data_IF_823228943020
#
_entry.id   IF_823228943020
#
_cell.length_a   1.000
_cell.length_b   1.000
_cell.length_c   1.000
_cell.angle_alpha   90.00
_cell.angle_beta   90.00
_cell.angle_gamma   90.00
#
_symmetry.space_group_name_H-M   'P 1'
#
loop_
_entity.id
_entity.type
_entity.pdbx_description
1 polymer ?
#
# COMPACT_ATOMS: atom_id res chain seq x y z
N UNK A 1 -26.63 2.30 13.00
CA UNK A 1 -26.34 2.51 13.63
C UNK A 1 -25.03 1.87 14.37
N UNK A 2 -23.62 2.53 14.34
CA UNK A 2 -22.65 1.88 14.32
C UNK A 2 -22.31 1.42 15.69
N UNK A 3 -22.40 0.54 15.99
CA UNK A 3 -22.32 -0.49 17.41
C UNK A 3 -20.93 0.30 17.65
N UNK A 4 -20.86 -0.17 19.35
CA UNK A 4 -19.55 0.59 20.24
C UNK A 4 -17.85 0.29 19.75
N UNK A 5 -18.38 -1.48 19.50
CA UNK A 5 -17.22 -1.93 18.98
C UNK A 5 -17.33 -1.57 17.60
N UNK A 6 -17.76 -1.23 17.03
CA UNK A 6 -17.49 -0.99 15.37
C UNK A 6 -17.14 0.75 15.55
N UNK A 7 -17.62 1.60 16.36
CA UNK A 7 -16.81 2.76 16.28
C UNK A 7 -15.20 2.35 16.81
N UNK A 8 -14.62 1.45 18.05
CA UNK A 8 -13.44 1.37 18.17
C UNK A 8 -12.89 0.63 17.24
N UNK A 9 -13.06 -0.16 16.54
CA UNK A 9 -12.60 -0.96 15.30
C UNK A 9 -12.41 0.53 14.27
N UNK A 10 -13.05 0.95 13.83
CA UNK A 10 -13.27 2.55 12.98
C UNK A 10 -11.90 3.56 13.59
N UNK A 11 -11.66 3.45 15.01
CA UNK A 11 -10.85 4.65 15.28
C UNK A 11 -9.49 3.87 15.26
N UNK A 12 -8.85 2.66 14.75
CA UNK A 12 -8.03 2.25 14.57
C UNK A 12 -7.55 1.85 13.23
N UNK A 13 -8.54 1.59 12.37
CA UNK A 13 -8.31 1.80 11.00
C UNK A 13 -8.39 2.81 10.77
N UNK A 14 -8.70 4.04 11.62
CA UNK A 14 -7.85 6.00 11.28
C UNK A 14 -6.77 6.20 11.59
N UNK A 15 -6.42 5.44 12.90
CA UNK A 15 -5.23 5.38 13.19
C UNK A 15 -3.80 4.96 12.24
N UNK A 16 -4.07 3.80 12.14
CA UNK A 16 -3.22 3.14 11.13
C UNK A 16 -3.24 4.37 9.81
N UNK A 17 -4.48 4.40 9.35
CA UNK A 17 -4.02 5.13 7.45
C UNK A 17 -3.87 7.00 7.59
N UNK A 18 -4.31 7.00 9.10
CA UNK A 18 -3.49 8.52 8.85
C UNK A 18 -2.50 8.20 9.04
N UNK A 19 -1.50 7.37 9.89
CA UNK A 19 -0.03 7.07 10.15
C UNK A 19 0.00 6.66 8.73
N UNK A 20 -0.30 6.06 7.78
CA UNK A 20 0.12 5.90 6.11
C UNK A 20 -0.10 7.06 5.18
N UNK A 21 -0.90 7.95 5.64
CA UNK A 21 -1.52 9.35 4.82
C UNK A 21 -0.37 10.29 4.84
N UNK A 22 0.08 9.79 6.03
CA UNK A 22 1.64 11.08 6.22
C UNK A 22 2.89 10.55 5.89
N UNK A 23 3.01 9.12 6.54
CA UNK A 23 4.46 8.26 6.32
C UNK A 23 4.68 8.30 4.20
N UNK A 24 3.33 7.85 3.71
CA UNK A 24 3.40 7.51 2.44
C UNK A 24 4.15 8.52 1.47
N UNK A 25 3.41 9.97 1.83
CA UNK A 25 3.52 11.24 1.00
C UNK A 25 5.11 11.80 1.59
N UNK A 26 5.10 11.54 2.64
CA UNK A 26 5.93 12.60 3.07
C UNK A 26 7.41 12.06 4.44
N UNK A 27 7.59 11.16 4.16
CA UNK A 27 8.48 10.33 4.43
C UNK A 27 9.89 10.07 3.73
N UNK A 28 9.64 10.22 2.22
CA UNK A 28 10.78 10.38 1.22
C UNK A 28 11.53 12.09 1.85
N UNK A 29 10.57 12.71 2.30
CA UNK A 29 10.33 14.18 2.28
C UNK A 29 11.59 14.38 3.44
N UNK A 30 11.32 13.34 4.60
CA UNK A 30 11.70 14.16 5.48
C UNK A 30 13.01 13.05 5.70
N UNK A 31 13.26 12.02 4.78
CA UNK A 31 14.57 11.30 4.56
C UNK A 31 15.75 12.05 3.92
N UNK A 32 15.26 13.07 2.77
CA UNK A 32 15.87 13.96 1.97
C UNK A 32 16.63 15.40 3.01
N UNK A 33 15.86 15.97 3.46
CA UNK A 33 15.74 16.49 5.13
C UNK A 33 16.62 16.34 6.13
N UNK A 34 16.87 14.67 6.56
CA UNK A 34 17.55 14.30 7.27
C UNK A 34 18.96 13.60 6.43
N UNK A 35 19.42 14.23 5.43
CA UNK A 35 20.86 14.43 4.57
C UNK A 35 21.02 12.66 3.86
N UNK A 36 19.74 12.14 3.74
CA UNK A 36 19.99 11.20 2.73
C UNK A 36 19.79 11.47 1.57
N UNK A 37 20.56 10.62 0.51
CA UNK A 37 20.87 11.19 -0.90
C UNK A 37 19.61 10.29 -1.59
N UNK A 38 19.39 10.68 -3.12
CA UNK A 38 18.54 9.80 -3.59
C UNK A 38 18.52 8.38 -3.58
N UNK A 39 20.03 7.92 -2.87
CA UNK A 39 20.34 6.72 -3.16
C UNK A 39 19.62 5.93 -2.01
N UNK A 40 20.08 6.79 -1.01
CA UNK A 40 20.13 5.89 0.45
C UNK A 40 18.73 6.16 0.59
N UNK A 41 17.62 7.15 0.12
CA UNK A 41 16.00 7.11 0.54
C UNK A 41 15.69 5.51 -0.31
N UNK A 42 15.99 5.57 -1.87
CA UNK A 42 16.17 3.75 -2.54
C UNK A 42 16.29 2.67 -1.79
N UNK A 43 17.07 2.99 -1.34
CA UNK A 43 17.58 1.47 -0.54
C UNK A 43 17.07 1.99 0.80
N UNK A 44 16.61 2.89 1.70
CA UNK A 44 15.60 2.55 2.79
C UNK A 44 14.50 2.26 2.59
N UNK A 45 13.96 2.85 1.39
CA UNK A 45 12.40 1.76 1.17
C UNK A 45 12.74 0.69 0.27
N UNK A 46 13.38 0.21 -0.44
CA UNK A 46 13.51 -1.24 -0.84
C UNK A 46 13.53 -1.86 0.24
N UNK A 47 14.74 -1.73 1.74
CA UNK A 47 15.41 -2.86 2.59
C UNK A 47 13.42 -2.75 3.30
N UNK A 48 12.72 -2.00 3.61
CA UNK A 48 11.51 -1.48 4.36
C UNK A 48 10.47 -2.65 3.31
N UNK A 49 10.25 -2.45 2.13
CA UNK A 49 9.46 -3.11 1.21
C UNK A 49 9.62 -4.93 1.29
N UNK A 50 11.27 -5.20 1.20
CA UNK A 50 11.43 -6.66 1.93
C UNK A 50 11.61 -7.22 2.90
N UNK A 51 11.58 -6.38 4.52
CA UNK A 51 11.05 -6.87 5.82
C UNK A 51 9.88 -6.49 6.00
N UNK A 52 8.98 -5.69 5.23
CA UNK A 52 7.34 -6.24 4.95
C UNK A 52 6.60 -7.31 4.78
N UNK A 53 7.71 -7.84 3.28
CA UNK A 53 7.26 -9.08 2.49
C UNK A 53 7.40 -10.45 3.61
N UNK A 54 8.35 -10.51 4.51
CA UNK A 54 8.96 -11.16 5.30
C UNK A 54 8.10 -11.31 6.46
N UNK A 55 7.63 -10.11 7.08
CA UNK A 55 6.82 -9.96 8.46
C UNK A 55 5.41 -10.36 8.05
N UNK A 56 4.82 -9.75 7.06
CA UNK A 56 3.36 -10.48 7.48
C UNK A 56 3.21 -11.70 7.19
N UNK A 57 3.51 -12.55 6.52
CA UNK A 57 2.86 -13.76 6.76
C UNK A 57 3.46 -14.59 7.77
N UNK A 58 4.80 -14.32 8.58
CA UNK A 58 5.29 -15.14 9.54
C UNK A 58 4.37 -14.33 10.86
N UNK A 59 4.19 -13.17 11.24
CA UNK A 59 3.74 -12.48 12.34
C UNK A 59 2.44 -12.97 12.46
N UNK A 60 1.34 -12.56 11.52
CA UNK A 60 -0.06 -13.12 10.79
C UNK A 60 -0.05 -14.54 11.33
N UNK A 61 0.76 -15.44 11.03
CA UNK A 61 0.50 -16.71 11.66
C UNK A 61 0.66 -17.05 12.87
N UNK A 62 1.95 -16.13 13.44
CA UNK A 62 1.84 -16.25 14.93
C UNK A 62 1.15 -16.13 15.54
N UNK A 63 0.03 -14.66 15.41
CA UNK A 63 -0.84 -14.31 16.04
C UNK A 63 -2.04 -15.14 15.90
N UNK A 64 -2.71 -15.83 14.49
CA UNK A 64 -3.46 -16.82 14.14
C UNK A 64 -3.34 -17.87 15.23
N UNK A 65 -2.41 -18.10 15.07
CA UNK A 65 -1.34 -20.18 15.86
C UNK A 65 -1.94 -19.31 17.51
N UNK A 66 -1.34 -18.62 18.05
CA UNK A 66 -1.72 -18.51 19.20
C UNK A 66 -3.11 -17.54 19.87
N UNK A 67 -4.45 -17.20 18.59
CA UNK A 67 -5.50 -16.56 18.58
C UNK A 67 -5.06 -15.57 19.78
N UNK A 68 -4.15 -15.09 19.22
CA UNK A 68 -3.87 -13.38 20.03
C UNK A 68 -3.40 -12.21 18.96
N UNK A 69 -3.79 -11.95 17.88
CA UNK A 69 -3.99 -11.30 16.39
C UNK A 69 -4.38 -9.81 17.68
N UNK A 70 -4.96 -9.17 18.89
CA UNK A 70 -5.43 -8.01 19.51
C UNK A 70 -4.03 -7.50 20.38
N UNK A 71 -3.48 -8.63 20.21
CA UNK A 71 -2.34 -8.83 21.54
C UNK A 71 -0.98 -8.37 20.66
N UNK A 72 -0.74 -8.85 19.08
CA UNK A 72 0.34 -8.67 18.49
C UNK A 72 0.09 -7.30 17.62
N UNK A 73 -1.43 -6.83 17.10
CA UNK A 73 -1.26 -5.53 17.02
C UNK A 73 -1.08 -4.45 18.10
N UNK A 74 -1.59 -4.69 19.19
CA UNK A 74 -0.91 -3.72 20.09
C UNK A 74 0.39 -4.01 20.62
N UNK A 75 1.33 -4.95 20.56
CA UNK A 75 2.96 -4.63 20.90
C UNK A 75 2.95 -4.41 19.77
N UNK A 76 3.07 -4.76 18.52
CA UNK A 76 3.59 -4.44 17.28
C UNK A 76 3.68 -2.83 17.05
N UNK A 77 2.12 -2.25 17.35
CA UNK A 77 1.90 -0.74 16.96
C UNK A 77 3.39 -0.06 18.13
N UNK A 78 3.48 -0.67 19.51
CA UNK A 78 4.05 -0.07 19.89
C UNK A 78 5.47 -0.16 19.63
N UNK A 79 6.06 -1.16 19.71
CA UNK A 79 7.41 -1.68 18.95
C UNK A 79 7.69 -0.47 17.62
N UNK A 80 6.80 -0.58 16.77
CA UNK A 80 6.77 0.82 15.57
C UNK A 80 6.73 1.98 16.05
N UNK A 81 6.20 2.33 17.17
CA UNK A 81 6.17 4.05 17.76
C UNK A 81 7.65 4.23 17.95
N UNK A 82 8.17 3.26 19.14
CA UNK A 82 9.43 2.96 19.92
C UNK A 82 10.18 3.29 18.55
N UNK A 83 10.74 2.33 17.44
CA UNK A 83 11.36 2.58 16.24
C UNK A 83 11.33 3.93 15.72
N UNK A 84 10.29 4.41 15.69
CA UNK A 84 9.98 6.14 14.91
C UNK A 84 10.60 6.72 15.99
N UNK A 85 10.48 6.53 16.79
CA UNK A 85 11.23 7.71 18.22
C UNK A 85 12.39 7.41 17.95
N UNK A 86 13.25 6.49 18.15
CA UNK A 86 14.34 6.30 18.27
C UNK A 86 15.25 6.57 16.60
N UNK A 87 14.36 6.85 15.77
CA UNK A 87 14.68 7.22 13.83
C UNK A 87 14.93 8.49 14.14
N UNK A 88 13.59 9.45 14.84
CA UNK A 88 13.30 10.67 15.17
C UNK A 88 14.38 11.32 15.42
N UNK A 89 14.83 10.88 16.74
CA UNK A 89 15.90 11.52 17.26
C UNK A 89 17.58 11.23 16.92
N UNK A 90 17.62 9.99 16.21
CA UNK A 90 19.35 9.57 15.68
C UNK A 90 19.76 11.05 14.40
N UNK A 91 20.72 10.88 14.46
CA UNK A 91 21.26 12.19 13.14
C UNK A 91 21.79 11.13 12.41
N UNK A 92 22.65 9.80 11.88
CA UNK A 92 22.87 8.70 11.09
C UNK A 92 21.94 8.75 10.12
N UNK A 93 22.41 8.37 8.88
CA UNK A 93 21.40 8.24 7.94
C UNK A 93 20.78 6.51 8.31
N UNK A 94 22.22 5.57 8.42
CA UNK A 94 22.64 4.43 8.76
C UNK A 94 21.59 4.02 10.18
N UNK A 95 21.63 4.43 10.93
CA UNK A 95 20.56 4.54 12.22
C UNK A 95 19.41 5.06 11.86
N UNK A 96 18.99 5.53 11.15
CA UNK A 96 17.59 5.70 10.77
C UNK A 96 17.05 5.00 10.01
N UNK A 97 17.66 4.41 8.80
CA UNK A 97 17.79 3.43 8.06
C UNK A 97 17.28 1.90 8.97
N UNK A 98 18.11 1.80 9.82
CA UNK A 98 17.49 0.69 10.78
C UNK A 98 16.77 1.00 11.68
N UNK A 99 16.23 1.80 11.92
CA UNK A 99 14.83 1.97 13.19
C UNK A 99 13.75 2.15 12.34
N UNK A 100 13.89 3.12 10.69
CA UNK A 100 12.47 2.50 9.88
C UNK A 100 12.09 1.31 9.28
N UNK A 101 13.17 0.87 8.82
CA UNK A 101 12.88 -0.74 8.82
C UNK A 101 12.36 -1.85 9.86
N UNK A 102 12.90 -1.53 10.86
CA UNK A 102 12.13 -2.58 12.27
C UNK A 102 10.64 -1.76 12.71
N UNK A 103 10.51 -0.33 11.90
CA UNK A 103 9.18 0.08 12.16
C UNK A 103 8.24 -0.61 11.29
N UNK A 104 8.65 -0.53 10.13
CA UNK A 104 7.81 -1.39 9.10
C UNK A 104 8.40 -2.52 9.37
N UNK A 105 9.16 -3.64 9.46
CA UNK A 105 8.74 -4.93 10.11
C UNK A 105 7.78 -5.15 11.28
N UNK A 106 7.55 -4.19 12.32
CA UNK A 106 6.27 -4.43 13.37
C UNK A 106 5.09 -3.60 13.06
N UNK A 107 4.77 -2.58 12.03
CA UNK A 107 3.43 -1.67 11.59
C UNK A 107 3.08 -2.82 10.37
N UNK A 108 4.06 -3.11 9.77
CA UNK A 108 3.44 -3.87 8.01
C UNK A 108 2.11 -5.18 8.90
N UNK A 109 2.58 -5.88 9.81
CA UNK A 109 1.08 -6.70 9.69
C UNK A 109 0.19 -6.21 10.12
N UNK A 110 0.16 -5.15 10.97
CA UNK A 110 -1.24 -4.37 11.77
C UNK A 110 -2.82 -4.47 10.61
N UNK A 111 -2.27 -4.25 9.54
CA UNK A 111 -3.14 -3.83 8.73
C UNK A 111 -4.05 -5.20 8.38
N UNK A 112 -3.56 -6.50 7.76
CA UNK A 112 -4.19 -7.52 7.40
C UNK A 112 -4.47 -8.13 8.58
N UNK A 113 -3.76 -8.32 10.26
CA UNK A 113 -4.42 -8.21 11.01
C UNK A 113 -5.55 -7.50 11.49
N UNK A 114 -5.71 -6.39 11.44
CA UNK A 114 -6.86 -5.97 11.66
C UNK A 114 -7.87 -5.87 10.81
N UNK A 115 -7.68 -6.37 9.61
CA UNK A 115 -9.07 -6.69 8.36
C UNK A 115 -9.62 -7.94 9.35
N UNK A 116 -9.04 -8.88 9.15
CA UNK A 116 -9.16 -10.23 9.91
C UNK A 116 -10.15 -10.31 11.09
N UNK A 117 -9.58 -9.06 12.04
CA UNK A 117 -10.73 -8.86 13.13
C UNK A 117 -12.16 -8.01 12.62
N UNK A 118 -12.06 -7.08 11.53
CA UNK A 118 -12.91 -6.41 11.37
C UNK A 118 -14.17 -7.30 10.48
N UNK A 119 -13.61 -8.46 9.64
CA UNK A 119 -14.30 -9.30 8.88
C UNK A 119 -15.01 -10.09 9.79
N UNK A 120 -14.05 -10.86 10.55
CA UNK A 120 -14.78 -12.27 11.74
C UNK A 120 -15.98 -10.97 12.50
N UNK A 121 -15.62 -9.55 13.07
CA UNK A 121 -16.65 -9.25 13.92
C UNK A 121 -18.33 -8.70 12.71
N UNK A 122 -18.00 -8.30 11.54
CA UNK A 122 -18.76 -7.88 11.13
C UNK A 122 -19.68 -8.99 10.35
N UNK A 123 -19.26 -10.21 10.28
CA UNK A 123 -19.77 -11.44 9.97
C UNK A 123 -20.70 -11.81 11.26
N UNK A 124 -20.04 -11.78 12.64
CA UNK A 124 -21.41 -11.88 13.88
C UNK A 124 -22.10 -11.02 13.91
N UNK A 125 -22.38 -9.86 12.71
CA UNK A 125 -23.64 -8.71 12.63
C UNK A 125 -23.19 -7.95 13.66
N UNK A 126 -21.60 -7.36 13.96
CA UNK A 126 -21.66 -5.85 15.18
C UNK A 126 -21.48 -5.22 14.10
N UNK A 127 -21.48 -4.90 13.77
CA UNK A 127 -21.33 -3.49 12.64
C UNK A 127 -20.52 -3.95 10.55
N UNK A 128 -21.23 -3.14 10.62
CA UNK A 128 -20.96 -3.05 8.49
C UNK A 128 -19.05 -2.90 8.61
N UNK A 129 -18.25 -4.21 7.86
CA UNK A 129 -17.18 -3.84 7.79
C UNK A 129 -16.81 -2.74 6.80
N UNK A 130 -17.57 -2.18 5.11
CA UNK A 130 -17.17 -1.20 4.67
C UNK A 130 -17.19 0.15 5.33
N UNK A 131 -18.13 0.75 6.05
CA UNK A 131 -18.68 1.83 6.63
C UNK A 131 -17.18 1.59 8.12
N UNK A 132 -16.92 0.56 8.44
CA UNK A 132 -15.63 1.13 9.43
C UNK A 132 -14.54 1.33 8.39
N UNK A 133 -13.87 0.36 7.35
CA UNK A 133 -13.14 0.56 6.85
C UNK A 133 -13.01 1.71 6.17
N UNK A 134 -14.11 2.93 5.59
CA UNK A 134 -14.35 4.01 5.56
C UNK A 134 -13.41 5.15 5.79
N UNK A 135 -13.91 4.66 7.69
CA UNK A 135 -13.00 5.80 8.06
C UNK A 135 -11.55 5.85 8.26
N UNK A 136 -10.86 5.10 7.70
CA UNK A 136 -9.20 4.90 7.30
C UNK A 136 -9.37 5.51 6.02
N UNK A 137 -10.23 5.58 5.03
CA UNK A 137 -9.61 6.26 3.64
C UNK A 137 -9.99 7.84 4.07
N UNK A 138 -10.65 8.15 5.13
CA UNK A 138 -11.17 9.92 5.46
C UNK A 138 -9.64 10.17 5.90
N UNK A 139 -9.59 9.38 7.04
CA UNK A 139 -8.00 9.54 7.85
C UNK A 139 -6.49 9.65 6.87
N UNK A 140 -6.36 8.80 6.20
CA UNK A 140 -5.29 9.22 4.93
C UNK A 140 -5.80 10.46 4.65
N UNK A 141 -6.44 10.85 3.63
CA UNK A 141 -6.99 12.49 3.53
C UNK A 141 -6.22 13.48 4.30
N UNK A 142 -6.88 13.11 5.46
CA UNK A 142 -6.65 14.36 6.69
C UNK A 142 -4.86 14.10 6.80
N UNK A 143 -4.36 13.17 7.12
CA UNK A 143 -3.08 12.76 7.14
C UNK A 143 -2.15 13.37 6.19
N UNK A 144 -2.32 13.40 4.80
CA UNK A 144 -1.89 13.83 3.67
C UNK A 144 -1.79 15.13 3.11
N UNK A 145 -3.14 15.95 3.85
CA UNK A 145 -3.47 17.31 4.16
C UNK A 145 -2.46 17.79 5.24
N UNK A 146 -2.54 17.23 6.40
CA UNK A 146 -2.43 17.62 7.65
C UNK A 146 -0.58 18.20 7.78
N UNK A 147 0.03 16.98 7.31
CA UNK A 147 1.55 16.60 6.91
C UNK A 147 1.67 17.84 5.47
N UNK A 148 1.23 18.09 4.50
CA UNK A 148 1.58 18.72 3.74
C UNK A 148 1.55 20.05 4.45
N UNK A 149 0.34 20.50 5.11
CA UNK A 149 0.23 21.78 5.99
C UNK A 149 1.17 21.94 6.90
N UNK A 150 1.49 21.07 7.73
CA UNK A 150 2.51 21.40 8.41
C UNK A 150 3.63 22.03 8.35
N UNK A 151 4.51 21.88 6.91
CA UNK A 151 5.47 22.23 6.26
C UNK A 151 5.36 23.62 6.16
N UNK A 152 4.09 24.51 6.14
CA UNK A 152 4.16 25.97 6.25
C UNK A 152 4.71 26.30 7.50
N UNK A 153 5.14 25.54 8.69
CA UNK A 153 4.63 26.14 9.96
C UNK A 153 6.39 25.34 10.33
N UNK A 154 6.63 24.49 9.82
CA UNK A 154 7.57 23.33 10.47
C UNK A 154 8.71 22.92 9.37
N UNK A 155 9.85 22.89 9.47
CA UNK A 155 10.92 22.14 8.78
C UNK A 155 10.45 20.75 8.00
N UNK A 156 10.92 20.31 7.00
CA UNK A 156 10.54 18.95 6.61
C UNK A 156 11.77 18.43 7.52
N UNK A 157 12.79 18.61 8.71
CA UNK A 157 13.51 17.52 8.99
C UNK A 157 12.59 17.56 10.16
N UNK A 158 11.25 18.44 10.77
CA UNK A 158 10.73 17.95 11.93
C UNK A 158 9.84 16.84 11.24
N UNK A 159 9.12 16.62 10.41
CA UNK A 159 8.34 15.77 9.62
C UNK A 159 8.92 14.57 10.74
N UNK A 160 9.93 13.99 11.10
CA UNK A 160 10.04 12.99 12.05
C UNK A 160 9.22 12.90 13.17
N UNK A 161 8.82 13.99 13.85
CA UNK A 161 7.88 14.08 15.31
C UNK A 161 6.24 13.75 14.84
N UNK A 162 6.05 14.67 13.55
CA UNK A 162 4.43 14.40 13.18
C UNK A 162 4.59 12.53 13.01
N UNK A 163 5.33 11.30 12.13
CA UNK A 163 5.82 10.55 12.14
C UNK A 163 5.37 9.75 13.26
N UNK A 164 6.33 9.84 14.29
CA UNK A 164 6.29 9.71 15.45
C UNK A 164 5.03 9.77 16.10
N UNK A 165 4.19 10.83 16.11
CA UNK A 165 2.95 10.90 16.76
C UNK A 165 1.64 10.43 16.08
N UNK A 166 2.19 10.00 14.50
CA UNK A 166 0.23 9.51 14.31
C UNK A 166 0.85 7.96 15.05
N UNK A 167 2.34 7.72 14.68
CA UNK A 167 2.48 5.91 15.51
C UNK A 167 1.96 5.98 16.72
N UNK A 168 2.57 6.52 17.78
CA UNK A 168 1.74 6.80 18.83
C UNK A 168 0.10 6.76 19.03
N UNK A 169 -0.54 7.07 18.24
CA UNK A 169 -2.05 7.59 18.14
C UNK A 169 -2.22 5.73 17.53
N UNK A 170 -1.80 5.32 16.89
CA UNK A 170 -2.01 3.79 16.38
C UNK A 170 -1.63 2.89 17.65
N UNK A 171 -0.78 2.81 18.19
CA UNK A 171 -0.43 2.20 19.50
C UNK A 171 -1.51 2.45 20.42
N UNK A 172 -1.78 3.49 20.78
CA UNK A 172 -2.79 3.67 21.62
C UNK A 172 -4.06 3.55 21.39
N UNK A 173 -4.86 3.90 20.14
CA UNK A 173 -6.06 3.30 19.34
C UNK A 173 -5.65 1.59 19.82
N UNK A 174 -4.79 0.89 19.39
CA UNK A 174 -5.17 -0.61 19.60
C UNK A 174 -5.25 -1.19 21.05
N UNK A 175 -5.40 -0.09 21.61
CA UNK A 175 -6.43 -0.92 23.30
C UNK A 175 -7.58 -0.48 22.84
N UNK A 176 -7.80 0.20 21.93
CA UNK A 176 -9.72 0.12 22.15
C UNK A 176 -9.96 -0.64 20.97
N UNK A 177 -9.20 -2.00 20.72
CA UNK A 177 -9.99 -3.16 19.87
C UNK A 177 -10.53 -4.32 20.79
N UNK A 178 -11.53 -4.33 20.43
CA UNK A 178 -12.98 -5.32 21.34
C UNK A 178 -11.77 -6.32 21.70
N UNK A 179 -11.75 -7.30 23.11
CA UNK A 179 -11.54 -8.28 23.17
C UNK A 179 -12.44 -9.31 22.57
N UNK A 180 -11.06 -10.01 21.40
CA UNK A 180 -12.08 -11.15 20.81
C UNK A 180 -12.32 -12.38 21.25
N UNK A 181 -13.32 -12.71 21.39
CA UNK A 181 -13.81 -14.35 21.87
C UNK A 181 -12.68 -15.50 21.65
N UNK A 182 -11.97 -16.70 22.00
CA UNK A 182 -11.56 -17.53 20.97
C UNK A 182 -12.26 -17.21 19.91
N UNK A 183 -10.73 -17.29 19.19
CA UNK A 183 -10.67 -17.28 17.73
C UNK A 183 -11.71 -18.24 17.28
N UNK A 184 -12.70 -19.02 16.29
CA UNK A 184 -13.03 -19.87 15.57
C UNK A 184 -11.68 -20.34 14.68
N UNK A 185 -11.06 -20.95 15.41
CA UNK A 185 -10.01 -21.97 14.50
C UNK A 185 -10.54 -22.17 13.16
N UNK A 186 -10.94 -21.18 12.12
CA UNK A 186 -11.40 -21.69 10.78
C UNK A 186 -9.83 -22.37 10.58
N UNK A 187 -10.22 -23.81 10.08
CA UNK A 187 -9.58 -24.58 9.33
C UNK A 187 -8.79 -24.11 8.64
N UNK A 188 -7.56 -23.84 8.79
CA UNK A 188 -6.65 -23.51 7.71
C UNK A 188 -6.04 -24.81 7.21
N UNK A 189 -7.17 -25.46 6.30
CA UNK A 189 -7.07 -26.95 5.89
C UNK A 189 -5.53 -26.78 5.18
N UNK A 190 -4.79 -28.19 6.18
CA UNK A 190 -3.06 -27.87 5.59
C UNK A 190 -3.01 -27.60 3.83
N UNK A 191 -3.16 -27.26 3.09
CA UNK A 191 -2.40 -26.88 1.89
C UNK A 191 -1.79 -27.45 2.01
N UNK A 192 -1.82 -28.42 1.02
CA UNK A 192 -0.31 -29.13 0.48
C UNK A 192 0.84 -28.75 -0.36
N UNK A 193 2.19 -28.02 0.35
CA UNK A 193 2.84 -27.12 -0.59
C UNK A 193 2.84 -27.80 -1.90
N UNK A 194 2.87 -28.34 -2.47
CA UNK A 194 2.04 -29.24 -3.84
C UNK A 194 1.34 -28.97 -4.30
N UNK A 195 0.31 -28.55 -3.64
CA UNK A 195 -1.02 -28.03 -4.32
C UNK A 195 -0.81 -26.32 -4.58
N UNK A 196 -0.38 -25.84 -3.72
CA UNK A 196 -0.33 -24.82 -3.90
C UNK A 196 1.17 -24.54 -5.35
N UNK A 197 2.11 -25.02 -5.46
CA UNK A 197 3.16 -25.14 -6.57
C UNK A 197 2.41 -25.40 -7.89
N UNK A 198 1.43 -26.57 -7.98
CA UNK A 198 0.55 -26.40 -9.15
C UNK A 198 -0.22 -25.48 -9.59
N UNK A 199 -0.50 -24.48 -8.89
CA UNK A 199 -1.48 -23.23 -9.50
C UNK A 199 -0.16 -22.30 -9.42
N UNK A 200 0.53 -22.18 -8.89
CA UNK A 200 1.77 -20.99 -9.15
C UNK A 200 2.41 -21.52 -10.67
N UNK A 201 2.45 -22.92 -11.26
CA UNK A 201 3.44 -22.84 -11.89
C UNK A 201 2.25 -22.71 -13.60
N UNK A 202 1.39 -22.92 -13.13
CA UNK A 202 -0.09 -22.34 -14.22
C UNK A 202 0.45 -20.60 -15.34
N UNK A 203 0.85 -20.71 -16.32
CA UNK A 203 0.51 -20.20 -17.04
C UNK A 203 -0.67 -18.66 -16.84
N UNK A 204 -1.36 -18.87 -17.05
CA UNK A 204 -2.28 -17.96 -16.50
C UNK A 204 -2.54 -17.03 -14.88
N UNK A 205 -1.66 -18.11 -13.85
CA UNK A 205 -1.23 -17.47 -12.73
C UNK A 205 0.05 -16.49 -12.85
N UNK A 206 1.40 -16.84 -13.28
CA UNK A 206 2.51 -16.36 -13.94
C UNK A 206 2.23 -15.06 -14.83
N UNK A 207 1.34 -15.12 -15.82
CA UNK A 207 0.95 -13.74 -16.59
C UNK A 207 0.07 -13.17 -15.36
N UNK A 208 -1.08 -13.36 -14.45
CA UNK A 208 -1.80 -12.16 -13.64
C UNK A 208 -0.43 -11.67 -12.83
N UNK A 209 0.47 -12.69 -12.02
CA UNK A 209 1.50 -12.05 -11.41
C UNK A 209 2.31 -10.84 -11.76
N UNK A 210 2.77 -11.47 -13.09
CA UNK A 210 3.66 -10.38 -14.31
C UNK A 210 2.63 -9.18 -14.32
N UNK A 211 1.12 -8.97 -15.02
CA UNK A 211 0.72 -7.71 -15.39
C UNK A 211 0.28 -7.36 -13.82
N UNK A 212 -0.33 -8.00 -13.32
CA UNK A 212 -0.61 -6.84 -11.85
C UNK A 212 0.44 -6.30 -11.48
N UNK A 213 1.68 -7.66 -11.00
CA UNK A 213 2.43 -6.84 -10.52
C UNK A 213 3.36 -5.34 -10.85
N UNK A 214 3.98 -6.00 -11.85
CA UNK A 214 4.42 -4.83 -13.18
C UNK A 214 3.45 -3.20 -12.82
N UNK A 215 1.86 -4.09 -12.92
CA UNK A 215 1.50 -2.78 -13.09
C UNK A 215 1.20 -1.80 -11.57
N UNK A 216 1.29 -2.65 -10.70
CA UNK A 216 1.25 -2.08 -9.53
C UNK A 216 2.61 -1.54 -9.10
N UNK A 217 3.34 -2.34 -9.52
CA UNK A 217 5.23 -1.78 -9.01
C UNK A 217 5.59 -0.93 -9.80
N UNK A 218 4.82 -0.11 -10.74
CA UNK A 218 4.70 0.94 -11.69
C UNK A 218 4.82 2.40 -10.97
N UNK A 219 4.14 2.07 -9.43
CA UNK A 219 3.74 3.56 -8.67
C UNK A 219 5.11 3.90 -7.79
N UNK A 220 6.23 2.60 -7.93
CA UNK A 220 7.43 2.81 -7.24
C UNK A 220 8.11 3.91 -7.32
N UNK A 221 7.93 4.96 -8.36
CA UNK A 221 9.07 5.85 -8.53
C UNK A 221 7.76 7.34 -7.76
N UNK A 222 6.55 7.45 -7.83
CA UNK A 222 5.56 7.99 -7.39
C UNK A 222 5.46 7.75 -6.23
N UNK A 223 5.63 7.05 -5.35
CA UNK A 223 5.78 6.29 -4.05
C UNK A 223 6.83 7.00 -2.97
N UNK A 224 8.26 6.54 -3.94
CA UNK A 224 9.14 6.71 -3.63
C UNK A 224 9.76 8.14 -3.72
N UNK A 225 9.26 9.14 -4.63
CA UNK A 225 10.01 10.16 -5.19
C UNK A 225 8.96 10.89 -5.56
N UNK A 226 7.89 10.91 -5.68
CA UNK A 226 6.65 11.63 -6.39
C UNK A 226 6.67 13.18 -5.31
N UNK A 227 6.87 12.74 -4.33
CA UNK A 227 6.42 14.37 -3.05
C UNK A 227 7.74 14.99 -3.44
N UNK A 228 8.99 14.54 -3.35
CA UNK A 228 10.46 14.89 -3.39
C UNK A 228 10.56 15.58 -5.03
N UNK A 229 9.96 15.00 -6.19
CA UNK A 229 10.35 15.47 -6.61
C UNK A 229 8.91 17.09 -7.35
N UNK A 230 8.00 16.65 -6.48
CA UNK A 230 7.22 17.79 -6.57
C UNK A 230 7.91 19.08 -5.59
N UNK A 231 8.29 18.61 -4.65
CA UNK A 231 8.84 19.51 -3.49
C UNK A 231 9.78 20.30 -4.72
N UNK A 232 10.59 19.69 -5.27
CA UNK A 232 11.75 20.23 -6.70
C UNK A 232 11.36 20.99 -7.67
N UNK A 233 9.87 20.93 -8.31
CA UNK A 233 9.90 21.56 -9.13
C UNK A 233 8.60 23.03 -8.30
N UNK A 234 8.95 23.22 -7.35
CA UNK A 234 8.21 24.62 -6.33
C UNK A 234 6.80 24.29 -5.97
N UNK A 235 5.98 23.15 -6.01
CA UNK A 235 4.81 22.67 -5.30
C UNK A 235 4.76 23.03 -3.68
N UNK A 236 3.95 23.53 -3.08
CA UNK A 236 3.72 23.86 -1.28
C UNK A 236 3.43 22.40 -0.85
N UNK A 237 3.70 22.11 0.11
CA UNK A 237 3.30 21.04 0.83
C UNK A 237 1.71 20.62 0.94
N UNK A 238 0.91 21.74 1.19
CA UNK A 238 -0.51 21.65 0.86
C UNK A 238 -0.53 21.26 -0.35
N UNK A 239 0.03 21.36 -1.84
CA UNK A 239 -0.48 21.54 -3.09
C UNK A 239 0.27 19.86 -3.24
N UNK A 240 1.05 19.00 -2.64
CA UNK A 240 1.52 17.41 -2.34
C UNK A 240 0.63 16.58 -1.51
N UNK A 241 -0.17 16.76 -0.54
CA UNK A 241 -0.60 16.26 -0.47
C UNK A 241 -2.11 16.60 -0.65
N UNK A 242 -2.66 17.29 -1.54
CA UNK A 242 -3.86 17.60 -2.07
C UNK A 242 -3.61 16.98 -3.08
N UNK A 243 -2.84 16.62 -3.71
CA UNK A 243 -2.32 15.65 -4.91
C UNK A 243 -2.54 14.34 -4.72
N UNK A 244 -2.01 13.91 -3.55
CA UNK A 244 -1.98 12.56 -3.02
C UNK A 244 -3.91 12.04 -2.79
N UNK A 245 -4.53 13.06 -2.38
CA UNK A 245 -5.69 13.08 -1.57
C UNK A 245 -6.94 13.21 -3.04
N UNK A 246 -6.15 13.61 -3.87
CA UNK A 246 -6.96 13.92 -4.88
C UNK A 246 -6.80 11.90 -5.47
N UNK A 247 -5.72 10.82 -5.45
CA UNK A 247 -5.82 9.89 -5.83
C UNK A 247 -6.73 8.88 -5.09
N UNK A 248 -6.77 9.05 -3.96
CA UNK A 248 -7.51 8.09 -2.71
C UNK A 248 -8.86 8.69 -3.08
N UNK A 249 -9.32 9.73 -3.64
CA UNK A 249 -10.54 10.18 -3.46
C UNK A 249 -11.66 9.01 -5.04
N UNK A 250 -10.66 9.59 -6.03
CA UNK A 250 -10.82 8.85 -7.16
C UNK A 250 -11.10 6.90 -7.15
N UNK A 251 -10.31 6.67 -6.23
CA UNK A 251 -10.58 4.66 -5.96
C UNK A 251 -11.39 5.23 -5.01
N UNK A 252 -12.05 5.65 -3.61
CA UNK A 252 -13.31 5.52 -3.37
C UNK A 252 -14.28 5.77 -4.26
N UNK A 253 -14.28 6.74 -5.43
CA UNK A 253 -15.42 6.60 -6.26
C UNK A 253 -15.20 5.43 -6.83
N UNK A 254 -14.22 4.96 -7.57
CA UNK A 254 -14.18 3.96 -8.25
C UNK A 254 -15.06 2.46 -7.44
N UNK A 255 -14.17 2.40 -6.14
CA UNK A 255 -14.12 1.40 -5.48
C UNK A 255 -16.23 1.37 -5.27
N UNK A 256 -16.99 2.08 -5.19
CA UNK A 256 -18.28 2.42 -5.26
C UNK A 256 -19.07 2.06 -6.02
N UNK A 257 -18.31 2.45 -7.75
CA UNK A 257 -18.99 1.98 -8.82
C UNK A 257 -17.79 0.62 -8.97
N UNK A 258 -17.45 0.00 -8.62
CA UNK A 258 -17.10 -1.58 -9.30
C UNK A 258 -17.76 -2.53 -9.69
N UNK A 259 -18.90 -2.39 -9.65
CA UNK A 259 -19.59 -3.71 -10.46
C UNK A 259 -19.98 -3.23 -11.57
N UNK A 260 -19.98 -2.31 -11.94
CA UNK A 260 -20.04 -1.60 -13.41
C UNK A 260 -19.17 -2.19 -14.38
N UNK A 261 -17.85 -1.58 -13.82
CA UNK A 261 -16.66 -2.39 -15.16
C UNK A 261 -16.57 -3.39 -15.44
N UNK A 262 -16.45 -4.03 -13.90
CA UNK A 262 -16.11 -5.83 -13.69
C UNK A 262 -17.33 -6.36 -14.69
N UNK A 263 -18.53 -6.25 -14.48
CA UNK A 263 -19.69 -6.91 -15.48
C UNK A 263 -19.60 -6.26 -16.97
N UNK A 264 -18.95 -5.59 -17.10
CA UNK A 264 -19.13 -5.03 -18.76
C UNK A 264 -17.65 -6.01 -18.82
N UNK A 265 -16.09 -5.47 -18.39
CA UNK A 265 -15.44 -5.71 -19.03
C UNK A 265 -14.62 -6.87 -18.52
N UNK A 266 -15.11 -7.50 -17.90
CA UNK A 266 -14.44 -9.00 -16.51
C UNK A 266 -12.74 -8.77 -16.01
N UNK A 267 -12.69 -9.71 -15.33
CA UNK A 267 -11.48 -9.50 -14.46
C UNK A 267 -9.60 -8.98 -15.25
N UNK A 268 -9.74 -9.57 -16.58
CA UNK A 268 -8.71 -9.45 -17.37
C UNK A 268 -8.67 -7.99 -17.94
N UNK A 269 -9.97 -7.98 -18.54
CA UNK A 269 -10.15 -6.25 -18.99
C UNK A 269 -10.06 -5.08 -18.12
N UNK A 270 -10.08 -5.50 -17.26
CA UNK A 270 -9.83 -4.19 -15.82
C UNK A 270 -8.09 -4.49 -15.66
N UNK A 271 -7.52 -5.46 -16.01
CA UNK A 271 -6.31 -5.38 -15.40
C UNK A 271 -5.62 -4.98 -16.89
N UNK A 272 -6.07 -4.98 -18.31
CA UNK A 272 -5.82 -4.27 -19.12
C UNK A 272 -5.85 -2.65 -18.84
N UNK A 273 -7.24 -2.33 -18.33
CA UNK A 273 -7.53 -0.93 -18.37
C UNK A 273 -6.33 -0.13 -17.20
N UNK A 274 -6.58 -1.22 -16.33
CA UNK A 274 -5.47 -0.66 -15.24
C UNK A 274 -4.12 -0.08 -15.71
N UNK A 275 -3.59 -1.10 -16.57
CA UNK A 275 -2.27 -1.08 -17.03
C UNK A 275 -2.42 0.02 -18.42
N UNK A 276 -3.10 0.25 -19.08
CA UNK A 276 -3.10 1.10 -20.56
C UNK A 276 -3.43 2.30 -19.42
N UNK A 277 -4.05 2.59 -18.41
CA UNK A 277 -4.25 3.92 -17.80
C UNK A 277 -2.95 4.54 -17.34
N UNK A 278 -2.52 3.19 -16.28
CA UNK A 278 -0.74 3.10 -15.69
C UNK A 278 0.21 3.58 -16.94
N UNK A 279 -0.06 3.30 -17.89
CA UNK A 279 0.77 3.71 -19.08
C UNK A 279 1.04 4.96 -19.89
N UNK A 280 -0.09 5.77 -20.02
CA UNK A 280 -0.39 7.12 -20.19
C UNK A 280 -0.28 8.10 -19.49
N UNK A 281 -0.45 7.61 -17.72
CA UNK A 281 -0.18 8.82 -16.30
C UNK A 281 1.34 8.89 -16.67
N UNK A 282 1.95 7.70 -16.78
CA UNK A 282 3.29 8.19 -16.60
C UNK A 282 4.02 8.32 -17.42
N UNK A 283 3.90 8.11 -18.94
CA UNK A 283 4.18 8.79 -20.08
C UNK A 283 4.26 10.34 -20.12
N UNK A 284 2.78 10.88 -19.54
CA UNK A 284 2.88 11.81 -19.23
C UNK A 284 3.51 12.83 -18.34
N UNK A 285 3.44 12.36 -16.73
CA UNK A 285 4.29 12.39 -15.68
C UNK A 285 5.78 12.81 -16.21
N UNK A 286 6.36 11.96 -17.26
CA UNK A 286 8.01 12.18 -17.91
C UNK A 286 8.25 13.43 -18.49
N UNK A 287 7.29 13.96 -18.48
CA UNK A 287 7.47 15.64 -19.28
C UNK A 287 6.92 16.60 -18.03
N UNK A 288 7.26 16.22 -16.96
CA UNK A 288 6.63 17.55 -15.85
C UNK A 288 5.36 18.60 -16.27
N UNK A 289 4.64 17.57 -15.76
CA UNK A 289 3.74 18.52 -16.41
C UNK A 289 2.89 19.38 -15.55
N UNK A 290 2.79 20.72 -16.36
CA UNK A 290 1.88 21.78 -14.68
C UNK A 290 0.78 21.49 -14.20
N UNK A 291 0.55 21.95 -13.05
CA UNK A 291 -0.06 21.48 -11.56
C UNK A 291 -1.53 20.61 -11.97
N UNK A 292 -1.79 21.31 -12.95
CA UNK A 292 -3.56 21.06 -13.34
C UNK A 292 -3.93 19.97 -14.17
N UNK A 293 -2.45 19.81 -15.17
CA UNK A 293 -2.40 18.76 -15.38
C UNK A 293 -1.97 17.57 -14.18
N UNK A 294 -1.15 17.57 -13.84
CA UNK A 294 -0.66 16.76 -12.58
C UNK A 294 -1.76 16.25 -11.25
N UNK A 295 -2.80 17.55 -11.27
CA UNK A 295 -3.82 16.85 -10.47
C UNK A 295 -4.84 16.13 -11.37
N UNK A 296 -5.08 16.08 -12.49
CA UNK A 296 -5.98 15.63 -13.59
C UNK A 296 -5.57 13.89 -13.74
N UNK A 297 -3.85 13.43 -13.57
CA UNK A 297 -3.16 12.72 -13.52
C UNK A 297 -3.16 12.02 -12.28
N UNK A 298 -3.82 12.17 -10.80
CA UNK A 298 -4.01 11.78 -9.82
C UNK A 298 -4.98 11.65 -10.11
N UNK A 299 -6.26 11.53 -10.77
CA UNK A 299 -7.20 10.73 -10.71
C UNK A 299 -7.13 9.44 -11.59
N UNK A 300 -6.35 9.51 -12.63
CA UNK A 300 -5.94 7.86 -13.65
C UNK A 300 -4.93 7.17 -11.94
N UNK A 301 -5.03 7.56 -10.93
CA UNK A 301 -4.40 6.30 -9.88
C UNK A 301 -5.37 5.49 -9.47
N UNK A 302 -6.75 5.87 -9.74
CA UNK A 302 -8.14 5.02 -9.55
C UNK A 302 -7.86 3.82 -10.53
N UNK A 303 -7.46 4.58 -12.15
CA UNK A 303 -7.35 3.37 -13.05
C UNK A 303 -6.33 2.34 -12.78
N UNK A 304 -5.47 3.02 -12.46
CA UNK A 304 -3.60 2.27 -12.73
C UNK A 304 -3.86 1.31 -10.90
N UNK A 305 -4.54 1.39 -10.16
CA UNK A 305 -3.94 1.15 -8.80
C UNK A 305 -5.47 0.23 -8.72
N UNK A 306 -6.97 1.24 -8.55
CA UNK A 306 -7.77 0.05 -7.64
C UNK A 306 -8.40 -0.87 -9.36
N UNK A 307 -8.69 -0.78 -10.59
CA UNK A 307 -8.73 -1.27 -11.22
C UNK A 307 -8.00 -2.43 -11.30
N UNK A 308 -6.43 -2.31 -11.18
CA UNK A 308 -5.58 -3.18 -11.61
C UNK A 308 -5.88 -4.35 -10.18
N UNK A 309 -6.02 -4.24 -8.98
CA UNK A 309 -6.28 -4.57 -7.76
C UNK A 309 -7.68 -5.79 -7.60
N UNK A 310 -8.81 -4.88 -8.35
CA UNK A 310 -9.78 -5.75 -8.56
C UNK A 310 -9.72 -6.74 -9.21
N UNK A 311 -9.44 -6.24 -10.66
CA UNK A 311 -9.14 -7.50 -11.83
C UNK A 311 -8.20 -8.59 -10.95
N UNK A 312 -7.24 -8.71 -10.16
CA UNK A 312 -6.49 -9.12 -9.52
C UNK A 312 -7.69 -10.35 -8.66
N UNK A 313 -8.33 -9.47 -7.71
CA UNK A 313 -9.63 -10.22 -6.56
C UNK A 313 -10.05 -11.68 -7.56
N UNK A 314 -10.72 -10.33 -8.64
CA UNK A 314 -11.66 -11.48 -9.11
C UNK A 314 -11.35 -12.42 -10.16
N UNK A 315 -10.23 -12.30 -10.74
CA UNK A 315 -9.36 -13.55 -11.71
C UNK A 315 -8.98 -14.19 -10.60
N UNK A 316 -8.48 -14.64 -9.56
CA UNK A 316 -7.93 -15.25 -8.11
C UNK A 316 -9.51 -16.39 -8.08
N UNK A 317 -10.66 -15.00 -7.75
CA UNK A 317 -12.01 -15.84 -7.76
C UNK A 317 -12.26 -16.38 -8.44
N UNK A 318 -12.19 -16.58 -9.88
CA UNK A 318 -13.00 -16.59 -11.13
C UNK A 318 -12.10 -18.59 -11.29
N UNK A 319 -10.88 -18.58 -11.30
CA UNK A 319 -10.42 -19.41 -11.95
C UNK A 319 -9.34 -20.35 -10.84
N UNK A 320 -9.78 -20.10 -9.55
CA UNK A 320 -9.48 -20.70 -8.00
C UNK A 320 -10.60 -21.18 -7.34
N UNK A 321 -10.56 -22.58 -6.47
CA UNK A 321 -11.71 -23.20 -5.63
C UNK A 321 -11.12 -21.85 -4.23
N UNK A 322 -12.19 -22.19 -3.91
CA UNK A 322 -12.37 -20.97 -2.64
C UNK A 322 -10.77 -21.47 -1.58
N UNK A 323 -11.14 -22.80 -1.50
CA UNK A 323 -9.76 -22.85 -0.39
C UNK A 323 -8.46 -22.51 -0.65
N UNK A 324 -7.99 -22.10 -1.99
CA UNK A 324 -7.03 -21.79 -2.61
C UNK A 324 -6.45 -20.44 -3.08
N UNK A 325 -8.24 -19.94 -3.06
CA UNK A 325 -7.98 -18.15 -3.33
C UNK A 325 -7.04 -17.86 -2.01
N UNK A 326 -7.34 -17.72 -1.30
CA UNK A 326 -6.47 -16.96 -0.17
C UNK A 326 -4.79 -17.14 -0.10
N UNK A 327 -4.39 -18.79 -0.27
CA UNK A 327 -3.27 -18.82 -0.59
C UNK A 327 -2.64 -17.99 -1.76
N UNK A 328 -3.22 -18.22 -2.58
CA UNK A 328 -2.84 -17.47 -4.12
C UNK A 328 -2.71 -15.82 -3.87
N UNK A 329 -3.70 -15.06 -3.25
CA UNK A 329 -3.58 -13.84 -2.86
C UNK A 329 -2.35 -13.56 -1.63
N UNK A 330 -2.16 -14.27 -0.84
CA UNK A 330 -0.90 -14.23 0.04
C UNK A 330 0.70 -14.11 -0.98
N UNK A 331 0.35 -15.16 -1.98
CA UNK A 331 1.16 -15.47 -2.89
C UNK A 331 1.55 -14.56 -3.81
N UNK A 332 0.26 -13.91 -4.61
CA UNK A 332 0.30 -12.69 -5.43
C UNK A 332 1.16 -11.36 -4.61
N UNK A 333 0.71 -11.55 -3.44
CA UNK A 333 1.11 -10.03 -2.53
C UNK A 333 2.14 -10.10 -2.22
N UNK A 334 2.97 -11.31 -1.96
CA UNK A 334 4.62 -11.86 -1.16
C UNK A 334 5.52 -11.34 -2.85
N UNK A 335 5.06 -11.40 -4.12
CA UNK A 335 5.76 -11.34 -5.10
C UNK A 335 5.47 -10.46 -5.85
N UNK A 336 4.44 -10.01 -5.71
CA UNK A 336 3.88 -8.61 -6.48
C UNK A 336 4.33 -7.47 -5.92
N UNK A 337 3.93 -7.34 -4.26
CA UNK A 337 4.27 -6.01 -3.57
C UNK A 337 5.69 -6.25 -3.01
N UNK A 338 6.63 -7.76 -2.85
CA UNK A 338 7.89 -7.90 -2.48
C UNK A 338 8.46 -7.65 -3.43
N UNK A 339 8.95 -8.62 -4.08
CA UNK A 339 10.18 -8.83 -4.96
C UNK A 339 10.23 -7.86 -6.30
N UNK A 340 8.69 -7.73 -6.76
CA UNK A 340 8.66 -7.07 -7.81
C UNK A 340 8.98 -5.59 -7.58
N UNK A 341 7.77 -5.40 -6.60
CA UNK A 341 8.07 -3.84 -6.10
C UNK A 341 9.14 -3.24 -5.27
N UNK A 342 10.21 -4.02 -4.58
CA UNK A 342 11.40 -4.02 -4.06
C UNK A 342 12.27 -3.60 -5.71
N UNK A 343 12.48 -4.03 -6.64
CA UNK A 343 13.02 -4.13 -7.50
C UNK A 343 12.68 -2.90 -8.73
N UNK A 344 11.06 -2.29 -8.49
CA UNK A 344 10.62 -1.48 -9.24
C UNK A 344 11.30 -0.26 -8.39
N UNK A 345 11.64 -0.43 -6.70
CA UNK A 345 11.61 1.03 -5.77
C UNK A 345 13.19 1.33 -6.34
N UNK A 346 14.23 0.10 -6.42
CA UNK A 346 15.56 0.36 -6.50
C UNK A 346 15.63 0.94 -7.96
N UNK A 347 15.12 -0.09 -8.84
CA UNK A 347 15.33 0.86 -10.49
C UNK A 347 15.05 2.39 -10.41
N UNK A 348 13.47 2.33 -9.72
CA UNK A 348 13.29 3.74 -9.57
C UNK A 348 13.88 5.05 -9.38
N UNK A 349 14.85 4.50 -8.21
CA UNK A 349 15.72 5.14 -7.29
C UNK A 349 16.80 5.69 -8.43
N UNK A 350 17.74 4.61 -8.82
CA UNK A 350 18.76 4.70 -10.08
C UNK A 350 18.32 6.05 -11.54
N UNK A 351 16.94 5.45 -11.77
CA UNK A 351 16.63 6.11 -12.80
C UNK A 351 16.37 7.71 -12.54
N UNK A 352 15.74 8.07 -11.01
CA UNK A 352 15.32 9.45 -10.44
C UNK A 352 16.69 9.83 -10.42
N UNK A 353 17.86 9.41 -9.67
CA UNK A 353 19.20 10.09 -10.03
C UNK A 353 19.92 10.42 -11.15
N UNK A 354 19.31 9.52 -11.99
CA UNK A 354 20.48 10.21 -13.19
C UNK A 354 19.31 11.09 -14.19
N UNK A 355 17.83 10.83 -14.40
CA UNK A 355 17.00 11.67 -15.40
C UNK A 355 15.69 12.15 -14.31
N UNK A 356 15.77 12.55 -13.25
CA UNK A 356 14.53 13.57 -12.38
C UNK A 356 13.32 12.96 -12.91
N UNK A 357 12.29 13.66 -13.42
CA UNK A 357 10.90 13.27 -13.37
C UNK A 357 10.75 12.80 -15.14
N UNK A 358 11.71 12.71 -15.97
CA UNK A 358 12.08 11.94 -17.31
C UNK A 358 11.59 10.22 -16.45
N UNK A 359 12.68 9.68 -15.28
CA UNK A 359 12.32 8.53 -15.16
C UNK A 359 11.24 7.48 -15.36
N UNK A 360 9.53 8.44 -14.87
CA UNK A 360 8.52 7.87 -14.84
C UNK A 360 8.16 7.14 -16.44
N UNK A 361 8.99 7.68 -17.48
CA UNK A 361 8.92 6.74 -18.71
C UNK A 361 9.29 5.49 -18.62
N UNK A 362 10.24 4.68 -17.37
CA UNK A 362 10.25 3.38 -17.15
C UNK A 362 9.04 3.04 -16.61
N UNK A 363 8.51 3.47 -15.87
CA UNK A 363 6.72 3.15 -15.53
C UNK A 363 6.13 3.16 -16.04
N UNK A 364 5.85 3.92 -17.23
CA UNK A 364 4.69 3.69 -18.47
C UNK A 364 5.37 2.90 -19.28
N UNK A 365 6.69 2.58 -19.21
CA UNK A 365 7.38 1.04 -19.69
C UNK A 365 7.03 -0.27 -19.19
N UNK A 366 6.95 0.15 -18.07
CA UNK A 366 6.50 -0.84 -17.14
C UNK A 366 5.26 -1.35 -17.45
N UNK A 367 4.02 -0.24 -17.72
CA UNK A 367 2.61 -0.89 -17.52
C UNK A 367 2.64 -1.23 -19.16
N UNK A 368 3.44 -0.72 -20.23
CA UNK A 368 3.28 -1.37 -21.17
C UNK A 368 3.40 -2.36 -21.52
N UNK A 369 4.71 -2.83 -20.80
CA UNK A 369 4.69 -4.66 -20.70
C UNK A 369 3.57 -5.51 -20.21
N UNK A 370 3.28 -4.69 -19.59
CA UNK A 370 2.25 -5.20 -18.68
C UNK A 370 0.56 -5.22 -19.71
N UNK A 371 0.41 -4.47 -20.43
CA UNK A 371 -0.83 -4.53 -20.94
C UNK A 371 -0.68 -5.55 -22.11
N UNK A 372 0.61 -5.51 -22.88
CA UNK A 372 1.25 -6.46 -23.92
C UNK A 372 0.74 -7.77 -23.11
N UNK A 373 1.41 -8.64 -22.26
CA UNK A 373 1.19 -9.31 -21.54
C UNK A 373 -0.72 -9.25 -21.11
N UNK A 374 -0.96 -8.70 -20.42
CA UNK A 374 -2.77 -8.70 -20.03
C UNK A 374 -3.18 -9.31 -21.47
N UNK A 375 -2.88 -8.84 -23.09
CA UNK A 375 -3.65 -9.28 -24.02
C UNK A 375 -3.27 -10.97 -24.04
N UNK A 376 -2.26 -11.23 -24.04
CA UNK A 376 -1.43 -12.79 -23.83
C UNK A 376 -2.73 -13.47 -23.07
N UNK A 377 -2.39 -12.54 -21.55
CA UNK A 377 -3.58 -13.60 -20.45
C UNK A 377 -4.69 -13.72 -20.81
N UNK A 378 -5.27 -12.53 -21.69
CA UNK A 378 -6.88 -12.68 -22.65
C UNK A 378 -7.15 -13.68 -23.46
N UNK A 379 -6.18 -14.24 -24.22
CA UNK A 379 -6.19 -14.95 -25.25
C UNK A 379 -6.07 -16.76 -24.52
N UNK A 380 -5.41 -16.47 -23.77
CA UNK A 380 -5.10 -17.61 -22.88
C UNK A 380 -5.78 -18.56 -22.10
N UNK A 381 -7.44 -17.31 -21.79
CA UNK A 381 -8.53 -17.27 -21.05
C UNK A 381 -9.82 -17.27 -21.32
N UNK A 382 -10.82 -18.17 -22.23
CA UNK A 382 -11.36 -17.94 -22.68
C UNK A 382 -12.92 -17.36 -22.23
#
# INVERSE_FOLDING_TARGET
MTSRAGTRTASVYGALLLMIGVMLPFMPVWLAARGFSIADVAWALALQSVVRVMAMPVLTYWADRLAARRRFIIVLSFTAAVMMLLASLSHSVIAITVFIVLAAFAWSPVMPMLDAVAVEQSEAGHYDYGRVRIAGSVTFIAGSLGAGASLSIFSASDLGWLLLATHVLLAVSAFALPRLGAARQGLQRDMSLKAAGKVMLTASFILLILVAGLTQASHALYYGFGSLHWEAQGFSGVTIGTLWSIGVIAEIVLFIYARKPLNRFGPVGLLMGGAALGAVRWAVMAFDPPLAMTALLQVLHAGSYALTHLGTIYFIRRKLDEDFAGTAQGLFGAISGGVIMTAAISLAGWAYAVQGGAAYAWMAAMCGLALVLAAVLKRSTP
#
